data_IF_954071964850
#
_entry.id   IF_954071964850
#
_cell.length_a   1.000
_cell.length_b   1.000
_cell.length_c   1.000
_cell.angle_alpha   90.00
_cell.angle_beta   90.00
_cell.angle_gamma   90.00
#
_symmetry.space_group_name_H-M   'P 1'
#
loop_
_entity.id
_entity.type
_entity.pdbx_description
1 polymer ?
#
# COMPACT_ATOMS: atom_id res chain seq x y z
N UNK A 1 6.86 -11.06 -22.61
CA UNK A 1 6.12 -10.19 -23.62
C UNK A 1 5.18 -8.74 -23.09
N UNK A 2 4.87 -7.93 -24.41
CA UNK A 2 4.35 -6.68 -24.66
C UNK A 2 3.37 -6.51 -23.48
N UNK A 3 3.09 -5.50 -22.65
CA UNK A 3 2.60 -4.23 -23.03
C UNK A 3 2.75 -2.88 -22.01
N UNK A 4 2.95 -1.70 -21.81
CA UNK A 4 2.35 -0.77 -21.46
C UNK A 4 1.24 -0.85 -21.31
N UNK A 5 0.54 -0.54 -19.63
CA UNK A 5 -0.76 -0.73 -19.75
C UNK A 5 -1.68 0.87 -19.40
N UNK A 6 -1.99 1.25 -20.01
CA UNK A 6 -1.56 2.97 -20.19
C UNK A 6 -3.14 3.29 -19.22
N UNK A 7 -3.53 2.03 -18.31
CA UNK A 7 -4.86 2.76 -17.80
C UNK A 7 -5.02 2.21 -16.25
N UNK A 8 -3.38 1.44 -16.00
CA UNK A 8 -3.26 1.32 -14.67
C UNK A 8 -2.24 1.90 -13.87
N UNK A 9 -2.36 3.54 -13.98
CA UNK A 9 -1.29 4.07 -13.71
C UNK A 9 -1.25 3.27 -11.77
N UNK A 10 0.10 3.36 -11.74
CA UNK A 10 0.86 2.77 -10.25
C UNK A 10 -0.44 3.69 -9.45
N UNK A 11 -1.33 2.85 -8.40
CA UNK A 11 -1.73 3.49 -7.48
C UNK A 11 -0.91 4.42 -6.48
N UNK A 12 -1.09 5.28 -6.45
CA UNK A 12 0.39 5.93 -5.44
C UNK A 12 0.19 5.49 -3.99
N UNK A 13 1.37 5.23 -3.61
CA UNK A 13 1.60 4.32 -2.31
C UNK A 13 0.62 5.02 -1.86
N UNK A 14 0.82 6.24 -1.36
CA UNK A 14 0.11 7.27 -0.68
C UNK A 14 -1.55 6.66 -0.48
N UNK A 15 -2.12 6.60 -1.28
CA UNK A 15 -3.73 5.68 -1.96
C UNK A 15 -3.95 4.86 -1.49
N UNK A 16 -3.10 3.76 -1.66
CA UNK A 16 -2.78 2.64 -1.25
C UNK A 16 -2.74 2.44 0.02
N UNK A 17 -2.16 3.28 1.02
CA UNK A 17 -2.32 3.35 2.41
C UNK A 17 -3.29 3.57 3.05
N UNK A 18 -4.03 4.92 2.16
CA UNK A 18 -5.50 5.18 3.11
C UNK A 18 -6.05 4.08 2.46
N UNK A 19 -6.27 3.42 1.42
CA UNK A 19 -7.37 2.60 1.52
C UNK A 19 -7.38 1.56 2.54
N UNK A 20 -5.28 1.00 2.55
CA UNK A 20 -5.37 -0.24 3.67
C UNK A 20 -6.04 0.16 5.45
N UNK A 21 -5.93 1.22 4.92
CA UNK A 21 -5.97 2.11 6.62
C UNK A 21 -7.66 2.62 6.70
N UNK A 22 -8.26 2.56 5.70
CA UNK A 22 -9.93 2.67 6.04
C UNK A 22 -10.43 1.15 5.75
N UNK A 23 -9.75 0.50 5.21
CA UNK A 23 -10.56 -1.04 5.31
C UNK A 23 -9.76 -2.19 6.32
N UNK A 24 -8.60 -1.52 7.57
CA UNK A 24 -8.32 -1.86 8.39
C UNK A 24 -9.64 -2.61 9.13
N UNK A 25 -9.70 -4.05 9.74
CA UNK A 25 -10.40 -4.22 10.47
C UNK A 25 -11.30 -5.19 9.92
N UNK A 26 -11.57 -4.45 8.54
CA UNK A 26 -12.90 -5.16 7.86
C UNK A 26 -12.28 -5.86 7.35
N UNK A 27 -11.45 -5.79 5.56
CA UNK A 27 -10.79 -6.02 5.01
C UNK A 27 -9.27 -7.36 5.16
N UNK A 28 -8.93 -6.23 5.98
CA UNK A 28 -7.39 -6.23 6.59
C UNK A 28 -7.08 -6.74 7.81
N UNK A 29 -6.37 -7.49 8.24
CA UNK A 29 -6.40 -7.63 9.58
C UNK A 29 -5.38 -6.12 10.41
N UNK A 30 -6.07 -5.59 11.10
CA UNK A 30 -5.32 -4.34 12.21
C UNK A 30 -3.82 -4.62 12.34
N UNK A 31 -3.50 -5.50 12.77
CA UNK A 31 -2.14 -5.98 13.42
C UNK A 31 -0.92 -5.95 11.40
N UNK A 32 -1.53 -6.30 10.80
CA UNK A 32 -0.79 -6.57 9.51
C UNK A 32 -0.78 -4.93 9.02
N UNK A 33 -2.39 -4.20 8.75
CA UNK A 33 -1.84 -2.83 8.46
C UNK A 33 -1.07 -2.13 9.73
N UNK A 34 -0.63 -2.24 10.85
CA UNK A 34 -0.02 -1.56 11.47
C UNK A 34 1.21 -1.57 11.46
N UNK A 35 1.72 -3.19 11.13
CA UNK A 35 3.06 -3.15 10.98
C UNK A 35 3.66 -2.71 9.31
N UNK A 36 2.66 -2.36 8.37
CA UNK A 36 2.93 -2.28 7.13
C UNK A 36 2.83 -0.43 6.93
N UNK A 37 2.06 0.21 8.14
CA UNK A 37 2.50 1.39 7.94
C UNK A 37 3.88 2.22 9.08
N UNK A 38 4.22 1.09 9.72
CA UNK A 38 5.33 1.43 10.60
C UNK A 38 6.89 0.82 9.86
N UNK A 39 6.49 -0.08 8.70
CA UNK A 39 7.61 -0.21 7.57
C UNK A 39 7.75 0.93 7.06
N UNK A 40 6.52 1.68 6.18
CA UNK A 40 7.06 2.79 5.68
C UNK A 40 7.15 3.74 5.90
N UNK A 41 6.48 3.83 7.75
CA UNK A 41 7.60 5.38 8.60
C UNK A 41 8.95 5.02 8.96
N UNK A 42 9.01 4.01 8.95
CA UNK A 42 10.76 3.50 9.19
C UNK A 42 11.35 3.49 8.05
N UNK A 43 11.23 4.01 7.00
CA UNK A 43 11.83 4.24 6.02
C UNK A 43 13.29 3.23 5.86
N UNK A 44 13.11 1.78 5.59
CA UNK A 44 13.78 1.01 5.79
C UNK A 44 13.86 0.41 3.93
N UNK A 45 12.89 1.33 3.56
CA UNK A 45 12.89 0.40 1.99
C UNK A 45 14.09 1.67 1.01
N UNK A 46 14.95 1.17 0.70
CA UNK A 46 16.32 1.75 -0.09
C UNK A 46 15.06 1.16 -1.67
N UNK A 47 14.33 1.81 -2.17
CA UNK A 47 14.49 1.76 -3.87
C UNK A 47 15.38 1.15 -4.85
#
# INVERSE_FOLDING_TARGET
MSSHRPYRPALSIDKTLEEISQNKGILYDPEIVDICLELFRNKEFSF
#
